data_IF_312302712931
#
_entry.id   IF_312302712931
#
_cell.length_a   1.000
_cell.length_b   1.000
_cell.length_c   1.000
_cell.angle_alpha   90.00
_cell.angle_beta   90.00
_cell.angle_gamma   90.00
#
_symmetry.space_group_name_H-M   'P 1'
#
loop_
_entity.id
_entity.type
_entity.pdbx_description
1 polymer ?
#
# COMPACT_ATOMS: atom_id res chain seq x y z
N UNK A 1 8.79 58.85 -11.34
CA UNK A 1 8.25 57.68 -10.10
C UNK A 1 9.77 56.90 -10.39
N UNK A 2 10.30 57.38 -8.92
CA UNK A 2 11.69 57.20 -8.48
C UNK A 2 12.62 55.81 -8.63
N UNK A 3 13.46 55.61 -9.74
CA UNK A 3 13.65 54.25 -10.16
C UNK A 3 14.22 53.27 -8.41
N UNK A 4 14.13 53.71 -7.66
CA UNK A 4 14.49 53.35 -6.39
C UNK A 4 13.03 52.68 -5.95
N UNK A 5 12.00 53.43 -6.09
CA UNK A 5 10.46 52.58 -5.54
C UNK A 5 10.46 52.09 -6.34
N UNK A 6 10.71 52.05 -7.62
CA UNK A 6 9.99 50.79 -8.35
C UNK A 6 10.81 49.37 -8.81
N UNK A 7 12.25 49.34 -8.09
CA UNK A 7 13.21 48.55 -7.64
C UNK A 7 12.61 47.83 -6.25
N UNK A 8 12.20 48.85 -5.36
CA UNK A 8 11.65 48.54 -3.69
C UNK A 8 10.37 47.92 -4.23
N UNK A 9 9.03 47.74 -4.97
CA UNK A 9 8.19 47.48 -5.54
C UNK A 9 8.01 45.86 -5.98
N UNK A 10 9.33 46.00 -7.02
CA UNK A 10 9.55 44.57 -7.53
C UNK A 10 9.83 43.85 -6.63
N UNK A 11 11.08 43.78 -5.71
CA UNK A 11 11.30 43.17 -4.85
C UNK A 11 10.72 42.70 -4.04
N UNK A 12 9.48 43.88 -3.26
CA UNK A 12 8.48 43.32 -2.46
C UNK A 12 7.59 42.21 -3.43
N UNK A 13 7.18 42.34 -4.57
CA UNK A 13 6.35 41.73 -4.86
C UNK A 13 6.64 40.67 -5.60
N UNK A 14 8.01 40.12 -5.76
CA UNK A 14 9.06 39.28 -6.24
C UNK A 14 9.20 38.09 -4.80
N UNK A 15 9.45 39.00 -3.76
CA UNK A 15 9.44 37.74 -2.63
C UNK A 15 7.96 37.48 -1.50
N UNK A 16 6.29 38.37 -2.14
CA UNK A 16 5.44 37.60 -1.62
C UNK A 16 4.98 36.79 -2.34
N UNK A 17 5.77 36.87 -4.00
CA UNK A 17 5.53 35.83 -5.15
C UNK A 17 6.16 34.23 -4.82
N UNK A 18 7.27 34.22 -4.10
CA UNK A 18 8.33 33.19 -3.46
C UNK A 18 7.52 32.29 -2.50
N UNK A 19 7.21 33.90 -1.48
CA UNK A 19 6.31 32.96 -0.05
C UNK A 19 5.15 32.08 -0.59
N UNK A 20 4.34 32.70 -1.63
CA UNK A 20 3.05 31.97 -1.80
C UNK A 20 3.23 30.84 -2.68
N UNK A 21 4.82 30.68 -3.30
CA UNK A 21 4.54 29.52 -4.43
C UNK A 21 5.81 28.63 -3.11
N UNK A 22 6.15 29.24 -2.25
CA UNK A 22 7.09 27.85 -1.21
C UNK A 22 6.03 27.47 -0.36
N UNK A 23 4.87 28.41 0.11
CA UNK A 23 3.83 27.72 0.88
C UNK A 23 2.76 26.63 0.55
N UNK A 24 2.35 26.95 -1.00
CA UNK A 24 1.59 25.69 -1.79
C UNK A 24 2.47 24.82 -2.07
N UNK A 25 3.77 24.36 -2.16
CA UNK A 25 4.88 23.45 -2.49
C UNK A 25 4.50 22.66 -1.32
N UNK A 26 4.54 23.67 -0.09
CA UNK A 26 4.70 23.15 1.45
C UNK A 26 3.43 22.01 1.12
N UNK A 27 2.46 23.02 1.13
CA UNK A 27 0.94 22.20 1.48
C UNK A 27 0.77 20.75 1.01
N UNK A 28 0.98 21.10 -0.55
CA UNK A 28 1.24 19.62 -1.29
C UNK A 28 1.60 18.70 -0.75
N UNK A 29 3.31 19.09 -0.22
CA UNK A 29 3.95 18.01 0.30
C UNK A 29 3.34 17.24 1.97
N UNK A 30 2.73 18.14 2.46
CA UNK A 30 1.88 17.69 3.39
C UNK A 30 1.06 17.02 3.55
N UNK A 31 -0.15 17.34 2.33
CA UNK A 31 -1.20 16.58 1.99
C UNK A 31 -0.86 15.32 1.49
N UNK A 32 0.59 15.09 0.35
CA UNK A 32 1.26 14.00 0.10
C UNK A 32 1.51 12.67 1.22
N UNK A 33 2.50 13.58 1.96
CA UNK A 33 2.69 12.65 3.19
C UNK A 33 1.30 12.49 3.97
N UNK A 34 0.29 12.51 4.42
CA UNK A 34 -0.82 12.40 4.94
C UNK A 34 -1.48 11.61 4.39
N UNK A 35 -1.67 11.26 2.88
CA UNK A 35 -2.37 10.59 2.11
C UNK A 35 -1.95 9.33 2.06
N UNK A 36 -0.18 9.29 1.90
CA UNK A 36 0.45 8.21 2.08
C UNK A 36 0.11 7.42 3.57
N UNK A 37 0.67 7.80 4.55
CA UNK A 37 0.75 7.88 5.88
C UNK A 37 -1.27 6.76 6.21
N UNK A 38 -1.87 7.35 5.67
CA UNK A 38 -3.74 6.59 5.60
C UNK A 38 -3.10 5.50 4.54
N UNK A 39 -2.55 5.41 3.65
CA UNK A 39 -2.64 4.02 2.87
C UNK A 39 -1.86 3.03 3.62
N UNK A 40 -0.53 3.13 4.03
CA UNK A 40 -0.15 2.63 4.67
C UNK A 40 -0.66 1.99 6.13
N UNK A 41 -1.67 2.83 6.86
CA UNK A 41 -2.74 2.19 7.36
C UNK A 41 -3.38 0.99 7.32
N UNK A 42 -3.91 1.10 6.17
CA UNK A 42 -4.55 -0.27 4.98
C UNK A 42 -4.40 -0.90 5.07
N UNK A 43 -2.75 -1.04 4.22
CA UNK A 43 -1.15 -1.84 3.79
C UNK A 43 -1.45 -2.51 4.78
N UNK A 44 -0.84 -2.01 6.21
CA UNK A 44 -1.09 -2.71 7.62
C UNK A 44 -1.66 -3.57 7.65
N UNK A 45 -3.02 -3.09 8.26
CA UNK A 45 -4.37 -3.80 8.50
C UNK A 45 -4.51 -4.88 7.60
N UNK A 46 -4.93 -4.62 6.08
CA UNK A 46 -4.60 -6.10 4.89
C UNK A 46 -3.20 -6.85 5.08
N UNK A 47 -2.11 -6.88 5.54
CA UNK A 47 -1.02 -8.02 5.73
C UNK A 47 -1.56 -8.17 7.21
N UNK A 48 -1.26 -7.90 8.19
CA UNK A 48 -2.11 -8.39 9.70
C UNK A 48 -3.36 -9.53 8.77
N UNK A 49 -3.94 -9.20 8.09
CA UNK A 49 -5.30 -9.61 8.09
C UNK A 49 -4.84 -11.37 6.70
N UNK A 50 -3.74 -11.59 6.60
CA UNK A 50 -3.47 -12.15 5.95
C UNK A 50 -2.92 -13.66 7.06
N UNK A 51 -2.62 -13.40 8.34
CA UNK A 51 -2.38 -14.34 9.01
C UNK A 51 -3.40 -15.03 9.50
N UNK A 52 -4.11 -14.58 9.39
CA UNK A 52 -5.77 -15.18 9.87
C UNK A 52 -6.24 -16.07 8.56
N UNK A 53 -5.77 -15.93 7.00
CA UNK A 53 -6.09 -17.32 6.09
C UNK A 53 -4.80 -18.40 6.00
N UNK A 54 -3.52 -17.85 6.56
CA UNK A 54 -2.29 -18.79 6.26
C UNK A 54 -2.94 -20.36 6.60
N UNK A 55 -2.58 -21.11 6.16
CA UNK A 55 -2.99 -22.56 6.17
C UNK A 55 -1.95 -22.99 7.87
N UNK A 56 -2.86 -23.29 8.71
CA UNK A 56 -2.13 -23.74 9.92
C UNK A 56 -3.09 -22.87 11.05
N UNK A 57 -2.96 -21.75 10.33
CA UNK A 57 -3.62 -20.69 11.49
C UNK A 57 -4.97 -20.07 11.21
N UNK A 58 -5.47 -20.65 10.22
CA UNK A 58 -6.92 -20.13 9.51
C UNK A 58 -7.85 -20.18 10.60
N UNK A 59 -8.88 -19.16 10.95
CA UNK A 59 -9.60 -18.88 11.88
C UNK A 59 -11.16 -18.36 10.72
N UNK A 60 -12.19 -18.48 11.42
CA UNK A 60 -12.99 -17.71 10.30
C UNK A 60 -13.19 -16.49 10.86
N UNK A 61 -13.15 -15.79 11.92
CA UNK A 61 -12.72 -14.56 12.50
C UNK A 61 -11.27 -13.60 11.29
N UNK A 62 -10.44 -14.61 11.31
CA UNK A 62 -9.25 -14.24 10.42
C UNK A 62 -9.15 -13.87 8.44
N UNK A 63 -10.55 -15.22 8.23
CA UNK A 63 -11.22 -14.95 6.71
C UNK A 63 -12.27 -13.68 6.68
N UNK A 64 -13.17 -13.48 8.07
CA UNK A 64 -13.82 -12.21 7.80
C UNK A 64 -12.56 -10.97 7.73
N UNK A 65 -11.82 -10.85 8.81
CA UNK A 65 -10.53 -9.37 9.14
C UNK A 65 -10.09 -9.39 7.64
N UNK A 66 -9.38 -10.65 6.85
CA UNK A 66 -8.91 -10.95 5.37
C UNK A 66 -9.96 -10.02 4.39
N UNK A 67 -11.26 -10.30 4.35
CA UNK A 67 -12.49 -9.81 3.66
C UNK A 67 -12.69 -8.10 3.92
N UNK A 68 -12.99 -8.18 5.25
CA UNK A 68 -12.72 -6.37 5.28
C UNK A 68 -11.32 -5.33 5.27
N UNK A 69 -10.63 -6.07 5.30
CA UNK A 69 -9.42 -5.21 5.31
C UNK A 69 -9.04 -5.13 3.56
N UNK A 70 -9.40 -6.16 2.52
CA UNK A 70 -9.17 -6.36 1.07
C UNK A 70 -10.26 -5.28 0.41
N UNK A 71 -11.54 -5.48 1.46
CA UNK A 71 -12.65 -4.16 0.82
C UNK A 71 -12.04 -2.96 0.93
N UNK A 72 -11.70 -2.48 2.20
CA UNK A 72 -11.03 -1.25 2.56
C UNK A 72 -10.48 -0.75 1.31
N UNK A 73 -8.80 -1.54 0.94
CA UNK A 73 -8.31 -1.39 -0.48
C UNK A 73 -8.69 -0.66 -1.26
N UNK A 74 -10.19 -0.93 -1.98
CA UNK A 74 -11.21 -0.48 -3.02
C UNK A 74 -10.93 0.65 -3.20
N UNK A 75 -10.93 1.34 -2.06
CA UNK A 75 -10.87 3.06 -1.77
C UNK A 75 -9.87 4.22 -1.85
N UNK A 76 -8.67 3.26 -1.79
CA UNK A 76 -7.36 3.77 -1.45
C UNK A 76 -6.06 2.92 -2.75
N UNK A 77 -6.27 1.86 -2.69
CA UNK A 77 -5.09 1.09 -3.78
C UNK A 77 -5.12 1.70 -5.29
N UNK A 78 -4.14 1.99 -5.85
CA UNK A 78 -4.41 1.81 -7.35
C UNK A 78 -4.87 0.82 -7.94
N UNK A 79 -4.90 0.76 -9.61
CA UNK A 79 -5.67 0.38 -10.21
C UNK A 79 -4.38 -1.06 -10.13
N UNK A 80 -3.10 -0.67 -10.12
CA UNK A 80 -1.52 -2.25 -10.31
C UNK A 80 -2.43 -2.81 -9.39
N UNK A 81 -2.13 -2.11 -8.00
CA UNK A 81 -2.42 -3.35 -6.83
C UNK A 81 -3.94 -4.12 -6.23
N UNK A 82 -4.82 -2.90 -6.95
CA UNK A 82 -6.36 -4.30 -7.12
C UNK A 82 -6.16 -5.17 -8.42
N UNK A 83 -5.84 -4.97 -9.47
CA UNK A 83 -4.89 -6.30 -10.08
C UNK A 83 -4.35 -7.38 -9.54
N UNK A 84 -3.30 -7.27 -9.55
CA UNK A 84 -2.67 -7.99 -8.49
C UNK A 84 -3.55 -8.46 -7.16
N UNK A 85 -4.12 -7.86 -6.48
CA UNK A 85 -5.00 -8.16 -4.92
C UNK A 85 -6.24 -9.36 -5.71
N UNK A 86 -7.17 -8.94 -7.06
CA UNK A 86 -7.86 -9.86 -7.39
C UNK A 86 -7.03 -10.86 -7.95
N UNK A 87 -5.93 -11.47 -8.55
CA UNK A 87 -5.34 -11.91 -9.09
C UNK A 87 -5.07 -13.47 -7.85
N UNK A 88 -4.17 -12.69 -7.04
CA UNK A 88 -4.11 -13.54 -5.68
C UNK A 88 -5.72 -13.98 -4.69
N UNK A 89 -6.91 -13.19 -4.66
CA UNK A 89 -7.97 -13.74 -4.27
C UNK A 89 -8.41 -14.93 -5.13
N UNK A 90 -8.10 -14.51 -6.37
CA UNK A 90 -8.83 -15.68 -7.57
C UNK A 90 -8.36 -17.25 -7.23
N UNK A 91 -6.71 -17.21 -6.96
CA UNK A 91 -5.99 -18.33 -6.38
C UNK A 91 -6.34 -18.90 -5.06
N UNK A 92 -6.80 -18.18 -3.89
CA UNK A 92 -7.14 -18.91 -3.31
C UNK A 92 -8.21 -19.04 -2.55
N UNK A 93 -9.20 -18.52 -3.76
CA UNK A 93 -10.72 -18.74 -3.89
C UNK A 93 -10.74 -20.34 -3.79
N UNK A 94 -12.09 -20.74 -3.13
CA UNK A 94 -12.95 -22.14 -2.61
C UNK A 94 -12.90 -22.70 -3.77
N UNK A 95 -13.43 -21.79 -4.59
CA UNK A 95 -13.61 -22.35 -6.24
C UNK A 95 -12.52 -22.88 -7.41
N UNK A 96 -11.48 -22.49 -6.61
CA UNK A 96 -10.14 -22.72 -7.47
C UNK A 96 -9.21 -23.64 -7.00
N UNK A 97 -9.90 -24.50 -5.42
CA UNK A 97 -8.66 -25.67 -4.71
C UNK A 97 -8.55 -26.60 -5.72
N UNK A 98 -9.19 -27.11 -6.10
CA UNK A 98 -8.34 -28.15 -7.35
C UNK A 98 -7.42 -27.80 -7.68
N UNK A 99 -7.31 -26.44 -8.56
CA UNK A 99 -6.22 -25.95 -9.37
C UNK A 99 -5.21 -25.35 -8.82
N UNK A 100 -5.04 -25.21 -7.47
CA UNK A 100 -4.53 -24.28 -6.88
C UNK A 100 -2.92 -25.02 -6.83
N UNK A 101 -1.87 -23.92 -6.69
CA UNK A 101 -0.18 -24.90 -6.34
C UNK A 101 0.01 -23.73 -6.03
N UNK A 102 1.34 -24.57 -5.02
CA UNK A 102 2.11 -23.29 -3.65
C UNK A 102 2.88 -22.29 -4.86
N UNK A 103 3.85 -23.05 -6.11
CA UNK A 103 4.02 -21.99 -6.95
C UNK A 103 3.57 -20.64 -7.16
N UNK A 104 2.39 -21.36 -8.14
CA UNK A 104 1.74 -19.95 -8.27
C UNK A 104 1.11 -19.21 -7.24
N UNK A 105 0.57 -19.70 -6.02
CA UNK A 105 -0.20 -18.84 -5.07
C UNK A 105 1.20 -17.84 -4.40
N UNK A 106 2.77 -18.34 -4.62
CA UNK A 106 3.59 -17.79 -4.03
C UNK A 106 3.93 -16.26 -5.30
N UNK A 107 4.05 -17.08 -6.40
CA UNK A 107 4.07 -15.66 -7.54
C UNK A 107 2.83 -14.68 -7.30
N UNK A 108 1.95 -14.94 -6.98
CA UNK A 108 0.87 -13.67 -7.15
C UNK A 108 0.87 -13.22 -5.76
N UNK A 109 1.34 -13.86 -4.57
CA UNK A 109 1.20 -13.42 -3.24
C UNK A 109 2.64 -12.30 -3.47
N UNK A 110 3.75 -12.62 -4.33
CA UNK A 110 5.08 -11.91 -4.64
C UNK A 110 4.79 -10.45 -5.55
N UNK A 111 3.51 -10.61 -6.66
CA UNK A 111 3.46 -9.45 -7.24
C UNK A 111 2.26 -8.72 -6.35
N UNK A 112 1.60 -9.15 -5.62
CA UNK A 112 0.93 -7.96 -4.91
C UNK A 112 1.62 -7.53 -3.85
N UNK A 113 2.88 -7.90 -3.02
CA UNK A 113 3.47 -7.12 -2.04
C UNK A 113 4.43 -6.27 -3.12
N UNK A 114 4.89 -6.61 -4.15
CA UNK A 114 5.49 -6.04 -4.75
C UNK A 114 4.91 -4.65 -5.24
N UNK A 115 3.55 -4.96 -5.78
CA UNK A 115 2.74 -3.65 -6.16
C UNK A 115 2.52 -2.66 -5.13
N UNK A 116 1.90 -3.42 -3.69
CA UNK A 116 1.76 -2.59 -2.52
C UNK A 116 3.02 -1.61 -2.26
N UNK A 117 4.60 -2.53 -2.12
CA UNK A 117 5.78 -1.74 -1.92
C UNK A 117 6.22 -0.99 -3.09
N UNK A 118 5.61 -0.79 -4.16
CA UNK A 118 5.96 0.16 -4.93
C UNK A 118 4.93 1.45 -4.65
N UNK A 119 3.84 1.30 -4.12
CA UNK A 119 2.99 2.24 -4.11
C UNK A 119 3.04 3.20 -3.09
N UNK A 120 3.48 2.90 -2.12
CA UNK A 120 4.08 3.27 -0.64
C UNK A 120 5.77 3.66 -0.55
N UNK A 121 6.17 3.75 -1.94
CA UNK A 121 7.65 3.88 -2.61
C UNK A 121 8.53 3.70 -0.75
N UNK A 122 8.55 2.08 -0.98
CA UNK A 122 9.68 1.33 -0.78
C UNK A 122 11.33 1.89 -1.70
N UNK A 123 12.35 2.09 -0.81
CA UNK A 123 13.46 1.95 -1.13
C UNK A 123 14.40 1.06 -0.51
N UNK A 124 15.37 0.93 -1.02
CA UNK A 124 15.54 0.61 -2.76
C UNK A 124 14.30 -0.30 -3.40
N UNK A 125 14.33 0.24 -5.06
CA UNK A 125 13.30 -0.62 -5.45
C UNK A 125 13.96 -1.96 -5.54
N UNK A 126 12.39 -2.61 -5.04
CA UNK A 126 12.89 -4.36 -5.39
C UNK A 126 12.94 -4.81 -6.83
N UNK A 127 13.55 -6.43 -6.81
CA UNK A 127 13.61 -6.75 -7.88
C UNK A 127 12.97 -8.13 -7.67
N UNK A 128 12.01 -8.24 -9.25
CA UNK A 128 10.74 -9.35 -9.09
C UNK A 128 11.66 -10.63 -8.83
N UNK A 129 12.84 -10.34 -9.72
CA UNK A 129 13.30 -11.95 -9.85
C UNK A 129 14.15 -12.30 -8.64
N UNK A 130 14.27 -11.43 -7.88
CA UNK A 130 15.34 -11.82 -6.52
C UNK A 130 13.77 -11.61 -5.02
N UNK A 131 12.90 -11.21 -5.00
CA UNK A 131 11.51 -10.98 -4.31
C UNK A 131 11.12 -12.23 -4.04
N UNK A 132 11.62 -12.40 -2.68
CA UNK A 132 10.53 -14.10 -2.18
C UNK A 132 9.76 -13.97 -1.25
N UNK A 133 8.76 -13.45 -0.63
CA UNK A 133 8.22 -13.23 0.46
C UNK A 133 7.46 -14.39 0.61
N UNK A 134 7.69 -14.52 2.12
CA UNK A 134 7.29 -16.13 2.61
C UNK A 134 6.22 -15.60 4.00
N UNK A 135 4.84 -16.09 4.42
CA UNK A 135 4.07 -15.80 5.05
C UNK A 135 4.68 -17.05 6.38
N UNK A 136 4.61 -16.81 7.07
CA UNK A 136 5.15 -17.38 8.38
C UNK A 136 4.09 -17.65 9.30
N UNK A 137 3.95 -19.26 9.60
CA UNK A 137 2.63 -19.54 10.49
C UNK A 137 3.04 -19.62 12.07
N UNK A 138 2.37 -19.23 13.05
CA UNK A 138 2.25 -18.90 14.21
C UNK A 138 3.14 -20.46 15.20
N UNK A 139 2.75 -21.34 14.46
CA UNK A 139 3.64 -22.84 14.83
C UNK A 139 2.67 -23.01 16.42
N UNK A 140 1.26 -22.23 16.55
CA UNK A 140 0.42 -22.72 17.94
C UNK A 140 -0.12 -23.57 17.70
N UNK A 141 0.07 -24.72 18.68
CA UNK A 141 -1.15 -25.55 18.92
C UNK A 141 -2.42 -25.32 18.51
N UNK A 142 -3.11 -25.81 17.45
CA UNK A 142 -4.61 -25.48 17.41
C UNK A 142 -5.28 -26.24 18.44
N UNK A 143 -6.21 -25.27 19.23
CA UNK A 143 -7.18 -25.70 20.61
C UNK A 143 -8.61 -26.60 19.96
N UNK A 144 -8.03 -27.47 19.82
CA UNK A 144 -9.45 -28.73 19.06
C UNK A 144 -10.45 -28.08 20.43
N UNK A 145 -11.19 -27.42 20.43
CA UNK A 145 -12.57 -27.80 21.26
C UNK A 145 -13.63 -27.94 20.60
#
# INVERSE_FOLDING_TARGET
MDTSLAIALLGLAGSLLAAVVTYWLSKQKDLEAERRKEKLTYYKAFIESLNGIVEGDATPEGHLAFSRATNNLLLFAPQIVLAALNAFRSEISSSNAVNRTQEKHDALLAELLLAIRKDVGVLPVDERATFRPVLWTSGAPRNVT
#
